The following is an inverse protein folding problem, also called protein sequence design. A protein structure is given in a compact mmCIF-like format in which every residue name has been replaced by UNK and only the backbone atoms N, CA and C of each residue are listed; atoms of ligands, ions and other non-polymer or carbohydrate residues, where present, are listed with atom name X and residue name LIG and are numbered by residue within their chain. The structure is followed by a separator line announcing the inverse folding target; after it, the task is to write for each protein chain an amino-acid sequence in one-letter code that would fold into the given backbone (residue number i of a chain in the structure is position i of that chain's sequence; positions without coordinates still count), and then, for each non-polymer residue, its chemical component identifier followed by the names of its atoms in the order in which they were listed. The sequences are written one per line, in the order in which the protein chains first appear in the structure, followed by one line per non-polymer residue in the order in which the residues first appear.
data_IF_090862314005
#
_entry.id   IF_090862314005
#
_cell.length_a   1.000
_cell.length_b   1.000
_cell.length_c   1.000
_cell.angle_alpha   90.00
_cell.angle_beta   90.00
_cell.angle_gamma   90.00
#
_symmetry.space_group_name_H-M   'P 1'
#
loop_
_entity.id
_entity.type
_entity.pdbx_description
1 polymer ?
#
# COMPACT_ATOMS: atom_id res chain seq x y z
N UNK A 1 28.62 -16.94 11.83
CA UNK A 1 27.97 -16.44 10.59
C UNK A 1 26.77 -17.31 10.29
N UNK A 2 25.38 -16.46 11.29
CA UNK A 2 24.19 -16.93 10.64
C UNK A 2 23.28 -16.90 9.59
N UNK A 3 23.64 -17.73 8.55
CA UNK A 3 23.05 -17.41 7.22
C UNK A 3 21.21 -17.54 7.93
N UNK A 4 20.80 -15.98 7.68
CA UNK A 4 19.23 -16.12 7.96
C UNK A 4 19.11 -17.24 6.54
N UNK A 5 18.47 -18.06 7.11
CA UNK A 5 17.24 -18.92 6.20
C UNK A 5 15.99 -18.66 6.03
N UNK A 6 15.95 -17.59 4.84
CA UNK A 6 14.99 -17.01 4.61
C UNK A 6 13.82 -18.15 4.10
N UNK A 7 13.24 -18.94 5.64
CA UNK A 7 12.03 -19.70 5.24
C UNK A 7 11.12 -19.19 4.17
N UNK A 8 10.56 -20.30 3.03
CA UNK A 8 10.31 -19.61 1.56
C UNK A 8 9.53 -18.60 1.51
N UNK A 9 8.36 -19.15 2.54
CA UNK A 9 6.59 -18.41 2.57
C UNK A 9 7.35 -17.33 4.21
N UNK A 10 8.46 -17.16 4.49
CA UNK A 10 8.25 -16.07 5.35
C UNK A 10 8.12 -14.40 5.16
N UNK A 11 8.97 -13.89 3.75
CA UNK A 11 9.04 -13.07 3.08
C UNK A 11 7.75 -12.66 2.41
N UNK A 12 7.07 -13.65 1.73
CA UNK A 12 5.77 -12.96 1.33
C UNK A 12 5.18 -12.53 2.53
N UNK A 13 4.78 -13.79 3.16
CA UNK A 13 4.14 -13.55 5.00
C UNK A 13 4.23 -11.94 5.16
N UNK A 14 5.51 -11.84 5.42
CA UNK A 14 5.72 -10.32 6.12
C UNK A 14 5.33 -9.50 5.23
N UNK A 15 5.68 -9.37 4.11
CA UNK A 15 5.31 -8.27 2.92
C UNK A 15 3.84 -7.88 2.79
N UNK A 16 2.93 -8.81 2.77
CA UNK A 16 1.76 -9.07 2.54
C UNK A 16 0.81 -8.33 4.10
N UNK A 17 1.28 -8.88 5.34
CA UNK A 17 1.02 -8.32 6.32
C UNK A 17 1.48 -6.60 6.74
N UNK A 18 2.70 -6.60 6.27
CA UNK A 18 3.15 -4.83 6.48
C UNK A 18 2.26 -4.31 5.73
N UNK A 19 1.98 -4.70 4.46
CA UNK A 19 1.24 -4.06 3.66
C UNK A 19 -0.35 -3.92 4.09
N UNK A 20 -0.86 -4.72 4.23
CA UNK A 20 -2.03 -4.99 5.12
C UNK A 20 -2.58 -3.76 5.95
N UNK A 21 -1.32 -3.41 6.96
CA UNK A 21 -1.63 -2.67 8.06
C UNK A 21 -1.00 -1.40 7.82
N UNK A 22 0.04 -1.43 6.86
CA UNK A 22 -0.12 0.32 6.60
C UNK A 22 -0.81 0.98 5.29
N UNK A 23 -1.67 0.14 4.91
CA UNK A 23 -2.78 0.66 3.88
C UNK A 23 -3.96 0.69 4.41
N UNK A 24 -4.24 -0.13 5.83
CA UNK A 24 -5.88 -0.25 7.18
C UNK A 24 -5.27 0.80 7.54
N UNK A 25 -4.09 1.35 8.15
CA UNK A 25 -3.50 2.52 8.92
C UNK A 25 -3.58 4.14 8.20
N UNK A 26 -3.48 3.76 7.29
CA UNK A 26 -3.82 4.84 5.85
C UNK A 26 -5.18 5.48 5.27
N UNK A 27 -5.67 3.81 5.70
CA UNK A 27 -7.10 4.08 5.62
C UNK A 27 -7.91 4.73 6.75
N UNK A 28 -7.66 4.46 8.09
CA UNK A 28 -7.93 4.90 9.32
C UNK A 28 -7.66 6.51 9.20
N UNK A 29 -6.40 6.75 9.15
CA UNK A 29 -6.21 8.74 8.85
C UNK A 29 -6.79 8.97 7.55
N UNK A 30 -7.20 8.86 6.62
CA UNK A 30 -7.57 9.35 5.62
C UNK A 30 -8.94 9.70 6.09
N UNK A 31 -9.44 8.36 5.98
CA UNK A 31 -10.96 8.54 6.75
C UNK A 31 -11.24 9.79 7.75
N UNK A 32 -10.66 9.54 9.06
CA UNK A 32 -10.68 10.24 10.01
C UNK A 32 -10.04 11.46 10.08
N UNK A 33 -9.30 12.24 8.71
CA UNK A 33 -8.38 13.35 9.15
C UNK A 33 -9.02 13.70 7.47
N UNK A 34 -9.78 13.39 6.83
CA UNK A 34 -10.25 14.06 5.61
C UNK A 34 -10.52 15.40 5.73
N UNK A 35 -11.41 15.71 6.89
CA UNK A 35 -11.61 17.81 6.76
C UNK A 35 -10.44 18.18 7.28
N UNK A 36 -8.94 17.65 8.06
CA UNK A 36 -7.90 18.10 8.21
C UNK A 36 -6.85 18.19 7.03
N UNK A 37 -6.90 16.96 6.18
CA UNK A 37 -5.87 16.94 5.43
C UNK A 37 -6.24 17.59 4.03
N UNK A 38 -7.78 17.94 3.57
CA UNK A 38 -8.14 18.15 1.94
C UNK A 38 -7.34 19.25 1.86
N UNK A 39 -7.08 20.59 2.43
CA UNK A 39 -6.63 21.86 2.40
C UNK A 39 -5.28 21.89 2.39
N UNK A 40 -3.87 21.28 2.67
CA UNK A 40 -3.09 20.65 3.12
C UNK A 40 -2.30 20.47 2.29
N UNK A 41 -3.00 19.13 1.95
CA UNK A 41 -2.99 18.11 0.36
C UNK A 41 -3.12 19.07 -1.02
N UNK A 42 -4.08 19.61 -0.92
CA UNK A 42 -5.03 20.13 -2.09
C UNK A 42 -5.50 18.86 -2.74
N UNK A 43 -6.10 17.76 -2.31
CA UNK A 43 -6.83 17.15 -2.53
C UNK A 43 -8.24 16.97 -1.70
N UNK A 44 -9.61 16.89 -2.38
CA UNK A 44 -11.00 17.21 -1.91
C UNK A 44 -11.22 16.50 -1.09
N UNK A 45 -11.65 16.38 -0.07
CA UNK A 45 -12.59 15.88 0.81
C UNK A 45 -13.12 14.63 0.79
N UNK A 46 -13.89 14.67 -0.43
CA UNK A 46 -14.53 13.37 -1.00
C UNK A 46 -13.83 12.56 -1.60
N UNK A 47 -12.89 12.67 -1.90
CA UNK A 47 -11.76 12.17 -2.33
C UNK A 47 -10.41 11.30 -1.47
N UNK A 48 -10.18 11.69 -0.27
CA UNK A 48 -9.52 11.35 0.59
C UNK A 48 -11.02 10.54 1.17
N UNK A 49 -11.60 10.89 1.77
CA UNK A 49 -12.80 9.83 2.58
C UNK A 49 -13.03 8.41 1.47
N UNK A 50 -13.18 8.94 0.58
CA UNK A 50 -13.40 7.45 -0.18
C UNK A 50 -11.97 7.00 -0.43
N UNK A 51 -11.23 7.43 -0.80
CA UNK A 51 -9.66 6.54 -0.50
C UNK A 51 -9.36 6.08 0.65
N UNK A 52 -9.77 6.64 2.15
CA UNK A 52 -9.72 6.09 3.20
C UNK A 52 -10.64 4.91 3.08
N UNK A 53 -11.78 4.95 2.79
CA UNK A 53 -12.92 3.81 2.98
C UNK A 53 -12.28 2.78 2.15
N UNK A 54 -11.75 3.14 0.53
CA UNK A 54 -11.42 1.63 0.36
C UNK A 54 -10.11 1.39 0.61
N UNK A 55 -9.21 2.15 1.55
CA UNK A 55 -8.23 1.77 1.52
C UNK A 55 -7.88 0.67 3.28
N UNK A 56 -9.59 0.84 4.04
CA UNK A 56 -10.20 -0.07 5.12
C UNK A 56 -9.98 -1.15 4.65
N UNK A 57 -10.90 -1.69 3.38
CA UNK A 57 -11.43 -2.65 2.73
C UNK A 57 -10.02 -3.66 2.41
N UNK A 58 -9.34 -2.67 1.30
CA UNK A 58 -8.11 -3.55 0.63
C UNK A 58 -7.01 -3.67 2.00
N UNK A 59 -6.73 -3.04 2.72
CA UNK A 59 -5.89 -3.61 3.73
C UNK A 59 -6.58 -4.50 4.56
N UNK A 60 -7.31 -4.69 4.75
CA UNK A 60 -8.32 -5.39 5.40
C UNK A 60 -7.90 -6.94 4.25
N UNK A 61 -8.64 -7.18 3.43
CA UNK A 61 -8.22 -7.91 2.66
C UNK A 61 -6.83 -8.35 2.39
N UNK A 62 -5.81 -7.66 2.17
CA UNK A 62 -4.12 -7.87 2.31
C UNK A 62 -3.84 -8.33 3.07
N UNK A 63 -4.10 -7.59 4.62
CA UNK A 63 -3.81 -8.59 5.77
C UNK A 63 -4.42 -10.11 5.89
N UNK A 64 -5.55 -9.95 5.89
CA UNK A 64 -6.42 -11.32 5.54
C UNK A 64 -5.51 -11.93 4.86
N UNK A 65 -5.17 -12.20 3.76
CA UNK A 65 -4.55 -13.16 2.78
C UNK A 65 -2.64 -13.34 3.13
N UNK A 66 -2.29 -12.32 4.19
CA UNK A 66 -0.63 -12.31 4.54
C UNK A 66 -1.03 -13.30 6.09
N UNK A 67 -2.16 -13.22 6.60
CA UNK A 67 -2.09 -14.41 7.84
C UNK A 67 -2.51 -15.55 7.35
N UNK A 68 -3.22 -15.92 6.27
CA UNK A 68 -3.31 -17.30 6.02
C UNK A 68 -2.07 -18.57 6.45
N UNK A 69 -2.54 -19.63 6.90
CA UNK A 69 -1.32 -20.66 6.85
C UNK A 69 -0.53 -21.09 5.93
N UNK A 70 -1.69 -21.01 4.78
CA UNK A 70 -0.75 -20.89 3.07
C UNK A 70 -1.47 -19.41 2.32
N UNK A 71 -0.39 -19.12 1.85
CA UNK A 71 -0.72 -18.27 0.59
C UNK A 71 -1.26 -17.97 -0.80
N UNK A 72 -2.44 -17.59 -0.86
CA UNK A 72 -2.51 -17.80 -2.65
C UNK A 72 -2.04 -17.75 -3.08
N UNK A 73 -1.04 -17.79 -3.88
CA UNK A 73 0.13 -16.88 -5.07
C UNK A 73 -0.78 -16.23 -5.73
N UNK A 74 -1.89 -16.60 -6.45
CA UNK A 74 -3.11 -16.17 -7.68
C UNK A 74 -3.09 -14.56 -6.83
N UNK A 75 -3.68 -14.99 -5.77
CA UNK A 75 -4.06 -13.22 -4.51
C UNK A 75 -2.59 -12.37 -4.41
N UNK A 76 -2.22 -13.03 -3.73
CA UNK A 76 -0.39 -12.52 -4.07
C UNK A 76 0.17 -11.35 -5.07
N UNK A 77 0.07 -12.47 -6.17
CA UNK A 77 0.21 -11.51 -7.80
C UNK A 77 -0.82 -10.62 -7.64
N UNK A 78 -2.47 -10.45 -7.00
CA UNK A 78 -3.28 -9.59 -7.51
C UNK A 78 -2.51 -8.41 -6.77
N UNK A 79 -2.61 -8.36 -5.57
CA UNK A 79 -1.53 -7.61 -4.44
C UNK A 79 -0.69 -7.41 -5.16
N UNK A 80 0.70 -7.81 -5.54
CA UNK A 80 1.76 -6.99 -6.38
C UNK A 80 1.11 -5.83 -7.24
N UNK A 81 0.40 -6.30 -8.47
CA UNK A 81 -0.31 -5.82 -9.86
C UNK A 81 -1.16 -4.52 -9.20
N UNK A 82 -1.70 -4.63 -8.28
CA UNK A 82 -2.74 -3.07 -7.84
C UNK A 82 -2.00 -2.61 -7.05
N UNK A 83 -0.73 -3.01 -6.43
CA UNK A 83 0.35 -2.10 -5.72
C UNK A 83 0.96 -1.17 -6.59
N UNK A 84 1.71 -2.03 -7.84
CA UNK A 84 2.20 -1.55 -8.68
C UNK A 84 1.28 -0.70 -9.49
N UNK A 85 0.17 -0.40 -10.04
CA UNK A 85 -0.74 0.24 -10.72
C UNK A 85 -1.02 1.33 -9.61
N UNK A 86 -1.10 0.90 -8.28
CA UNK A 86 -1.53 2.45 -6.98
C UNK A 86 0.08 2.85 -6.97
N UNK A 87 1.23 2.53 -6.76
CA UNK A 87 2.57 3.32 -7.05
C UNK A 87 2.54 4.47 -8.75
N UNK A 88 2.08 3.97 -9.58
CA UNK A 88 2.47 4.49 -10.78
C UNK A 88 1.18 5.89 -10.94
N UNK A 89 -0.31 5.29 -10.52
CA UNK A 89 -1.28 6.00 -9.97
C UNK A 89 -0.87 7.49 -9.59
N UNK A 90 -0.18 7.31 -8.16
CA UNK A 90 0.20 8.11 -7.36
C UNK A 90 1.65 9.10 -8.03
N UNK A 91 2.60 8.45 -9.25
CA UNK A 91 2.93 9.21 -9.36
C UNK A 91 2.35 9.96 -10.48
N UNK A 92 1.74 9.60 -11.36
CA UNK A 92 0.87 10.00 -12.44
C UNK A 92 0.28 11.40 -11.66
N UNK A 93 -0.53 11.46 -10.63
CA UNK A 93 -1.26 12.29 -9.59
C UNK A 93 -0.47 13.34 -8.88
N UNK A 94 0.81 12.60 -8.71
CA UNK A 94 1.55 14.01 -8.49
C UNK A 94 2.49 15.04 -9.49
N UNK A 95 2.07 14.23 -10.72
CA UNK A 95 2.85 14.77 -11.97
C UNK A 95 1.42 15.83 -12.45
N UNK A 96 0.32 15.63 -12.52
CA UNK A 96 -0.98 16.31 -13.01
C UNK A 96 -1.99 16.37 -12.61
N UNK A 97 -1.86 16.15 -11.03
CA UNK A 97 -2.66 16.79 -10.13
C UNK A 97 -3.29 18.04 -9.99
N UNK A 98 -3.98 18.98 -9.25
CA UNK A 98 -3.84 20.22 -8.87
C UNK A 98 -3.49 20.19 -7.25
N UNK A 99 -2.22 19.94 -6.46
CA UNK A 99 -2.07 19.46 -5.51
C UNK A 99 -1.01 20.02 -5.15
N UNK A 100 -1.28 20.84 -3.32
CA UNK A 100 0.10 21.17 -2.94
C UNK A 100 1.04 20.55 -3.29
N UNK A 101 2.40 21.76 -3.17
CA UNK A 101 3.65 21.38 -2.90
C UNK A 101 3.72 19.95 -1.52
N UNK A 102 2.97 20.47 -0.17
CA UNK A 102 3.14 19.04 0.34
C UNK A 102 2.19 17.81 0.15
N UNK A 103 1.19 18.00 -0.48
CA UNK A 103 0.55 16.89 -1.10
C UNK A 103 1.14 15.91 -2.31
N UNK A 104 2.15 17.02 -3.05
CA UNK A 104 2.54 16.56 -3.92
C UNK A 104 4.03 15.58 -3.68
N UNK A 105 4.30 16.14 -2.44
CA UNK A 105 5.93 15.28 -1.40
C UNK A 105 5.23 13.96 -0.84
N UNK A 106 4.07 14.22 -0.44
CA UNK A 106 3.55 13.25 0.52
C UNK A 106 3.03 12.14 -0.51
N UNK A 107 2.47 12.29 -1.67
CA UNK A 107 2.25 11.06 -2.58
C UNK A 107 2.67 10.39 -3.01
N UNK A 108 4.08 11.24 -3.68
CA UNK A 108 4.94 10.47 -4.31
C UNK A 108 6.15 9.95 -2.84
N UNK A 109 6.35 10.52 -1.55
CA UNK A 109 6.52 9.17 -0.69
C UNK A 109 5.80 8.50 -0.57
N UNK A 110 4.53 8.13 -0.60
CA UNK A 110 3.60 7.04 -0.72
C UNK A 110 3.77 6.28 -1.90
N UNK A 111 4.23 6.71 -3.28
CA UNK A 111 3.87 5.88 -4.77
C UNK A 111 6.12 5.13 -4.23
N UNK A 112 6.21 5.72 -3.24
CA UNK A 112 8.13 5.15 -3.39
C UNK A 112 7.69 4.00 -2.00
N UNK A 113 7.20 4.01 -1.26
CA UNK A 113 6.70 3.05 -0.38
C UNK A 113 5.85 1.82 -0.31
N UNK A 114 5.00 2.14 -1.36
CA UNK A 114 3.87 1.45 -2.15
C UNK A 114 5.17 0.05 -3.03
N UNK A 115 5.50 1.04 -4.06
CA UNK A 115 6.70 0.34 -4.97
C UNK A 115 7.53 -0.48 -4.37
N UNK A 116 8.53 -0.07 -3.00
CA UNK A 116 9.04 -0.58 -2.04
C UNK A 116 8.37 -2.12 -1.47
N UNK A 117 7.09 -1.88 -1.20
CA UNK A 117 6.26 -3.05 -0.78
C UNK A 117 6.35 -4.03 -1.72
N UNK A 118 5.81 -3.37 -2.68
CA UNK A 118 5.50 -4.35 -3.98
C UNK A 118 6.90 -5.18 -4.32
N UNK A 119 7.77 -4.78 -4.69
CA UNK A 119 9.28 -5.45 -4.71
C UNK A 119 9.50 -6.31 -3.48
N UNK A 120 9.05 -6.40 -2.63
CA UNK A 120 9.50 -7.27 -1.24
C UNK A 120 7.96 -8.10 -2.08
N UNK A 121 7.13 -8.00 -1.85
CA UNK A 121 6.00 -9.14 -2.61
C UNK A 121 6.24 -10.06 -3.86
N UNK A 122 7.01 -9.71 -4.81
CA UNK A 122 7.87 -9.60 -5.87
C UNK A 122 8.61 -10.90 -5.31
N UNK A 123 9.91 -10.49 -4.53
CA UNK A 123 10.56 -10.96 -4.27
C UNK A 123 10.42 -12.52 -3.08
N UNK A 124 9.36 -12.15 -2.51
CA UNK A 124 8.62 -13.40 -1.75
C UNK A 124 7.93 -13.87 -2.48
N UNK A 125 7.15 -13.99 -3.61
CA UNK A 125 6.74 -14.43 -4.71
C UNK A 125 7.78 -15.69 -5.55
N UNK A 126 8.77 -14.92 -5.42
CA UNK A 126 10.51 -15.71 -6.08
C UNK A 126 10.30 -16.33 -5.37
N UNK A 127 10.56 -16.74 -3.90
CA UNK A 127 11.03 -17.54 -3.03
C UNK A 127 10.40 -18.81 -2.19
N UNK A 128 8.67 -17.67 -2.45
CA UNK A 128 7.49 -18.55 -2.36
C UNK A 128 7.82 -20.52 -3.46
#
# INVERSE_FOLDING_TARGET
MTITETHPGRLLRFALTADGVATGASGVALTALAGVLDGPLGIGFGWLLGTGLFFLGWGAFVLHLGTRPTINRRGATFVVAVNLLAALDSVLVALVGDLTALGTVVVLVLAVAVAAIAVLQIEGLRQS
#
